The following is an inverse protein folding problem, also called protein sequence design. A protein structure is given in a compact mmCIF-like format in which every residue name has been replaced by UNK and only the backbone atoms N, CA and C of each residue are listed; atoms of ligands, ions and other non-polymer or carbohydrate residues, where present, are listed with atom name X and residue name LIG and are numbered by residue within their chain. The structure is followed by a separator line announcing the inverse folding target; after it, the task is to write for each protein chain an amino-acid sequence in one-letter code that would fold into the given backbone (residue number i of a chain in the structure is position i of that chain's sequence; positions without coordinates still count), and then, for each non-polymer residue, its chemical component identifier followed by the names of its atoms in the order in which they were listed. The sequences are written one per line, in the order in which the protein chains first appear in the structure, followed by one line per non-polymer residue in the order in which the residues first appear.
data_IF_197237794448
#
_entry.id   IF_197237794448
#
_cell.length_a   1.000
_cell.length_b   1.000
_cell.length_c   1.000
_cell.angle_alpha   90.00
_cell.angle_beta   90.00
_cell.angle_gamma   90.00
#
_symmetry.space_group_name_H-M   'P 1'
#
loop_
_entity.id
_entity.type
_entity.pdbx_description
1 polymer ?
#
# COMPACT_ATOMS: atom_id res chain seq x y z
N UNK A 1 50.10 -49.35 14.49
CA UNK A 1 49.58 -47.99 14.75
C UNK A 1 48.26 -47.69 13.91
N UNK A 2 47.06 -48.20 14.06
CA UNK A 2 45.95 -48.03 12.86
C UNK A 2 44.94 -46.53 13.41
N UNK A 3 45.15 -45.81 13.02
CA UNK A 3 44.33 -44.26 12.74
C UNK A 3 42.65 -44.43 12.94
N UNK A 4 41.82 -43.96 13.53
CA UNK A 4 40.49 -44.53 13.49
C UNK A 4 39.93 -43.04 12.56
N UNK A 5 39.50 -43.19 11.12
CA UNK A 5 38.98 -42.00 10.73
C UNK A 5 37.51 -41.74 11.21
N UNK A 6 36.88 -40.92 11.79
CA UNK A 6 35.76 -40.86 11.82
C UNK A 6 34.83 -40.10 11.24
N UNK A 7 34.05 -40.89 10.10
CA UNK A 7 32.81 -40.01 9.27
C UNK A 7 31.87 -39.04 9.58
N UNK A 8 32.24 -37.60 9.36
CA UNK A 8 31.26 -36.96 9.82
C UNK A 8 29.76 -37.46 9.05
N UNK A 9 29.08 -37.64 9.80
CA UNK A 9 27.73 -37.63 9.19
C UNK A 9 26.81 -36.00 9.05
N UNK A 10 27.10 -35.87 7.82
CA UNK A 10 26.07 -34.48 7.17
C UNK A 10 24.74 -34.85 7.60
N UNK A 11 24.07 -33.86 8.45
CA UNK A 11 22.99 -33.94 9.19
C UNK A 11 22.44 -32.61 7.78
N UNK A 12 21.31 -33.12 7.11
CA UNK A 12 20.99 -32.32 5.99
C UNK A 12 19.58 -31.23 6.57
N UNK A 13 19.60 -30.32 6.80
CA UNK A 13 18.50 -29.46 6.02
C UNK A 13 17.24 -29.48 5.80
N UNK A 14 16.28 -29.77 7.08
CA UNK A 14 15.30 -30.03 6.85
C UNK A 14 14.20 -29.22 8.41
N UNK A 15 15.35 -28.64 8.75
CA UNK A 15 14.81 -27.34 10.16
C UNK A 15 14.26 -26.37 9.27
N UNK A 16 14.22 -25.44 8.56
CA UNK A 16 14.90 -24.14 8.03
C UNK A 16 12.95 -23.68 8.00
N UNK A 17 12.07 -24.88 7.53
CA UNK A 17 10.82 -23.93 7.04
C UNK A 17 9.42 -23.90 8.38
N UNK A 18 9.71 -24.32 8.97
CA UNK A 18 8.79 -24.12 10.48
C UNK A 18 9.41 -22.48 11.21
N UNK A 19 10.55 -22.50 11.06
CA UNK A 19 10.73 -21.21 11.79
C UNK A 19 10.49 -19.46 10.92
N UNK A 20 10.67 -19.85 9.87
CA UNK A 20 10.26 -18.67 8.95
C UNK A 20 8.38 -18.10 9.22
N UNK A 21 7.76 -19.09 9.73
CA UNK A 21 6.24 -18.82 9.68
C UNK A 21 5.89 -18.32 10.96
N UNK A 22 7.00 -18.35 12.36
CA UNK A 22 6.36 -17.39 13.49
C UNK A 22 6.90 -15.96 13.26
N UNK A 23 7.98 -16.26 12.46
CA UNK A 23 8.63 -14.35 11.78
C UNK A 23 7.83 -13.97 11.61
N UNK A 24 6.84 -14.39 10.85
CA UNK A 24 5.89 -13.44 9.49
C UNK A 24 4.89 -13.38 10.53
N UNK A 25 4.23 -14.27 11.39
CA UNK A 25 2.99 -13.63 12.32
C UNK A 25 3.74 -12.42 13.78
N UNK A 26 4.94 -12.33 13.63
CA UNK A 26 5.65 -11.25 15.07
C UNK A 26 5.55 -10.12 14.21
N UNK A 27 6.27 -9.77 12.66
CA UNK A 27 6.05 -9.02 11.32
C UNK A 27 4.42 -8.26 11.48
N UNK A 28 3.73 -9.13 11.15
CA UNK A 28 2.05 -8.70 11.38
C UNK A 28 1.77 -7.75 12.62
N UNK A 29 1.86 -8.53 13.73
CA UNK A 29 1.48 -7.67 14.60
C UNK A 29 1.93 -6.24 14.74
N UNK A 30 3.31 -6.05 14.18
CA UNK A 30 4.34 -4.93 14.71
C UNK A 30 3.34 -3.99 13.85
N UNK A 31 2.43 -3.53 12.63
CA UNK A 31 1.61 -2.83 12.14
C UNK A 31 -0.06 -3.07 12.51
N UNK A 32 -0.25 -3.77 12.67
CA UNK A 32 -1.99 -3.80 13.53
C UNK A 32 -1.80 -2.69 15.28
N UNK A 33 -0.68 -3.17 15.67
CA UNK A 33 -0.60 -2.26 16.92
C UNK A 33 0.32 -0.58 16.67
N UNK A 34 0.19 -0.19 15.54
CA UNK A 34 0.67 1.19 15.23
C UNK A 34 0.00 1.68 15.08
N UNK A 35 -1.24 1.04 14.33
CA UNK A 35 -2.39 1.84 13.37
C UNK A 35 -3.76 1.94 14.68
N UNK A 36 -3.53 1.61 16.04
CA UNK A 36 -4.23 1.65 17.03
C UNK A 36 -4.03 3.05 17.93
N UNK A 37 -2.54 3.20 17.91
CA UNK A 37 -1.51 4.40 18.76
C UNK A 37 -1.40 3.52 20.18
N UNK A 38 -1.88 2.01 20.29
CA UNK A 38 -1.11 1.53 21.43
C UNK A 38 0.35 0.87 21.18
N UNK A 39 1.05 0.92 20.20
CA UNK A 39 2.29 0.75 19.61
C UNK A 39 3.24 1.61 21.35
N UNK A 40 3.10 2.26 21.51
CA UNK A 40 3.26 3.05 22.77
C UNK A 40 4.06 2.15 24.04
N UNK A 41 2.78 1.57 24.27
CA UNK A 41 2.43 0.64 25.61
C UNK A 41 2.98 -0.70 25.02
N UNK A 42 2.69 -1.16 24.05
CA UNK A 42 3.52 -2.95 23.85
C UNK A 42 4.87 -2.60 24.09
N UNK A 43 5.77 -1.49 23.20
CA UNK A 43 6.78 -1.24 23.36
C UNK A 43 7.28 -1.36 24.42
N UNK A 44 6.67 -0.40 25.17
CA UNK A 44 7.41 -0.25 27.03
C UNK A 44 7.20 -1.50 27.58
N UNK A 45 6.05 -2.52 27.20
CA UNK A 45 5.61 -3.68 27.72
C UNK A 45 6.87 -4.56 27.64
N UNK A 46 7.44 -4.66 26.28
CA UNK A 46 8.73 -5.52 25.62
C UNK A 46 10.14 -5.33 26.36
N UNK A 47 10.32 -3.69 26.34
CA UNK A 47 11.69 -3.50 27.11
C UNK A 47 11.52 -3.48 28.55
N UNK A 48 10.15 -3.40 29.29
CA UNK A 48 10.69 -3.78 30.91
C UNK A 48 10.63 -5.68 30.98
N UNK A 49 9.77 -6.37 30.05
CA UNK A 49 10.14 -7.62 30.01
C UNK A 49 11.56 -7.75 30.15
N UNK A 50 12.29 -7.54 28.60
CA UNK A 50 13.44 -7.66 28.37
C UNK A 50 14.56 -7.58 29.71
N UNK A 51 14.00 -6.27 30.15
CA UNK A 51 15.08 -5.89 31.64
C UNK A 51 14.63 -7.03 32.84
N UNK A 52 13.72 -7.28 32.93
CA UNK A 52 13.40 -8.40 33.81
C UNK A 52 14.02 -9.58 33.77
N UNK A 53 13.64 -10.55 32.43
CA UNK A 53 14.82 -11.63 31.76
C UNK A 53 16.14 -11.60 31.91
N UNK A 54 16.57 -10.07 31.57
CA UNK A 54 18.09 -10.23 32.05
C UNK A 54 18.50 -9.70 33.18
N UNK A 55 18.27 -9.35 34.08
CA UNK A 55 17.91 -9.57 35.63
C UNK A 55 18.31 -11.16 36.00
N UNK A 56 17.53 -12.08 35.29
CA UNK A 56 17.44 -13.37 35.38
C UNK A 56 18.79 -14.01 34.92
N UNK A 57 19.32 -13.25 34.39
CA UNK A 57 20.75 -13.88 33.49
C UNK A 57 20.62 -14.61 32.38
N UNK A 58 19.06 -14.34 31.67
CA UNK A 58 18.96 -14.73 29.91
C UNK A 58 20.04 -13.80 29.14
N UNK A 59 20.60 -14.75 28.34
CA UNK A 59 20.91 -13.57 27.07
C UNK A 59 20.46 -13.07 26.47
N UNK A 60 20.92 -11.72 25.86
CA UNK A 60 20.13 -10.95 25.09
C UNK A 60 18.84 -11.24 24.34
N UNK A 61 19.50 -12.17 23.22
CA UNK A 61 18.61 -13.19 22.30
C UNK A 61 17.72 -13.86 22.90
N UNK A 62 17.86 -14.64 23.61
CA UNK A 62 16.50 -15.43 24.35
C UNK A 62 15.41 -14.51 24.96
N UNK A 63 15.94 -13.58 25.46
CA UNK A 63 15.32 -12.33 26.41
C UNK A 63 14.56 -11.81 25.64
N UNK A 64 15.05 -11.40 24.25
CA UNK A 64 14.31 -10.56 22.95
C UNK A 64 12.79 -11.78 22.71
N UNK A 65 13.21 -13.02 22.60
CA UNK A 65 12.47 -13.73 21.55
C UNK A 65 11.41 -13.96 22.75
N UNK A 66 11.51 -14.27 24.05
CA UNK A 66 10.64 -14.69 24.86
C UNK A 66 9.85 -13.35 25.45
N UNK A 67 10.17 -12.17 25.61
CA UNK A 67 9.80 -10.52 25.43
C UNK A 67 8.60 -10.91 24.22
N UNK A 68 8.89 -10.93 23.15
CA UNK A 68 8.14 -10.77 21.78
C UNK A 68 6.74 -12.29 22.11
N UNK A 69 7.22 -13.21 22.72
CA UNK A 69 6.26 -14.67 22.85
C UNK A 69 4.96 -13.59 23.73
N UNK A 70 5.56 -13.19 24.99
CA UNK A 70 4.63 -12.53 25.99
C UNK A 70 3.74 -11.10 25.70
N UNK A 71 5.02 -10.65 24.89
CA UNK A 71 3.99 -9.53 24.34
C UNK A 71 2.90 -9.75 23.03
N UNK A 72 3.14 -10.97 22.50
CA UNK A 72 2.22 -11.45 21.81
C UNK A 72 0.89 -12.29 22.44
N UNK A 73 0.82 -12.67 23.87
CA UNK A 73 0.27 -13.28 24.59
C UNK A 73 -0.93 -12.29 25.50
N UNK A 74 0.23 -11.01 25.51
CA UNK A 74 -0.74 -10.56 26.30
C UNK A 74 -1.70 -9.09 25.28
N UNK A 75 -0.86 -9.01 24.09
CA UNK A 75 -1.60 -8.06 23.04
C UNK A 75 -1.89 -8.93 22.22
N UNK A 76 -3.08 -9.87 22.21
CA UNK A 76 -2.98 -10.94 21.05
C UNK A 76 -3.62 -9.96 19.92
N UNK A 77 -3.08 -10.79 18.51
CA UNK A 77 -3.76 -9.84 17.69
C UNK A 77 -5.22 -9.47 17.17
N UNK A 78 -5.60 -8.17 17.92
CA UNK A 78 -6.88 -7.76 17.60
C UNK A 78 -6.92 -8.61 16.11
N UNK A 79 -7.94 -9.89 15.81
CA UNK A 79 -8.66 -10.34 14.98
C UNK A 79 -8.65 -9.26 14.18
N UNK A 80 -8.16 -8.77 13.24
CA UNK A 80 -8.26 -8.32 12.26
C UNK A 80 -9.67 -8.72 11.49
N UNK A 81 -10.32 -7.88 12.15
CA UNK A 81 -12.10 -7.82 11.45
C UNK A 81 -11.26 -7.23 9.85
N UNK A 82 -11.30 -8.76 9.51
CA UNK A 82 -10.59 -8.40 7.93
C UNK A 82 -11.83 -7.32 7.27
N UNK A 83 -11.31 -6.08 7.16
CA UNK A 83 -11.72 -5.42 6.54
C UNK A 83 -10.98 -5.95 5.60
N UNK A 84 -11.98 -6.47 4.17
CA UNK A 84 -11.31 -7.23 3.64
C UNK A 84 -9.91 -6.74 3.19
N UNK A 85 -8.93 -7.23 2.82
CA UNK A 85 -7.73 -7.13 2.01
C UNK A 85 -8.28 -6.08 0.80
N UNK A 86 -7.61 -4.81 0.76
CA UNK A 86 -7.97 -4.01 -0.58
C UNK A 86 -7.65 -4.84 -1.50
N UNK A 87 -7.90 -5.82 -2.11
CA UNK A 87 -8.97 -6.23 -3.34
C UNK A 87 -10.19 -5.10 -3.34
N UNK A 88 -9.63 -4.07 -3.92
CA UNK A 88 -10.56 -3.48 -4.91
C UNK A 88 -11.53 -3.47 -5.42
N UNK A 89 -11.71 -5.08 -5.45
CA UNK A 89 -12.30 -5.48 -6.58
C UNK A 89 -13.97 -6.06 -6.24
N UNK A 90 -14.08 -6.02 -4.85
CA UNK A 90 -15.75 -6.51 -4.31
C UNK A 90 -16.69 -4.74 -4.29
N UNK A 91 -16.39 -3.96 -3.85
CA UNK A 91 -16.87 -2.75 -3.94
C UNK A 91 -17.99 -1.94 -5.31
N UNK A 92 -17.73 -2.73 -6.88
CA UNK A 92 -17.95 -2.38 -7.49
C UNK A 92 -19.45 -3.34 -8.33
N UNK A 93 -19.89 -4.44 -7.29
CA UNK A 93 -21.33 -5.32 -7.47
C UNK A 93 -22.70 -3.86 -7.90
N UNK A 94 -22.13 -3.08 -7.60
CA UNK A 94 -23.25 -1.89 -8.17
C UNK A 94 -22.92 -2.18 -9.56
N UNK A 95 -23.06 -3.14 -10.21
CA UNK A 95 -23.22 -3.49 -12.23
C UNK A 95 -24.01 -2.94 -12.88
N UNK A 96 -24.84 -2.30 -12.47
CA UNK A 96 -26.36 -1.98 -12.98
C UNK A 96 -25.81 -0.19 -13.83
N UNK A 97 -24.94 0.15 -13.58
CA UNK A 97 -24.75 1.34 -14.37
C UNK A 97 -22.61 1.45 -15.50
N UNK A 98 -22.24 0.34 -15.30
CA UNK A 98 -20.98 -0.35 -16.07
C UNK A 98 -21.40 0.53 -17.25
N UNK A 99 -22.52 -0.46 -17.61
CA UNK A 99 -22.58 -0.50 -19.49
C UNK A 99 -22.70 1.35 -19.62
N UNK A 100 -23.52 1.94 -18.61
CA UNK A 100 -23.38 3.38 -19.26
C UNK A 100 -22.46 4.23 -18.87
N UNK A 101 -21.39 3.74 -18.09
CA UNK A 101 -20.33 4.56 -18.48
C UNK A 101 -19.15 4.18 -18.82
N UNK A 102 -19.27 2.78 -19.80
CA UNK A 102 -18.80 2.37 -21.03
C UNK A 102 -19.22 3.10 -22.09
N UNK A 103 -20.69 3.19 -22.47
CA UNK A 103 -21.23 3.88 -23.74
C UNK A 103 -20.62 5.71 -23.55
N UNK A 104 -20.21 6.01 -22.28
CA UNK A 104 -19.86 7.07 -21.99
C UNK A 104 -17.78 7.48 -22.43
N UNK A 105 -17.51 6.16 -22.03
CA UNK A 105 -16.33 6.06 -22.94
C UNK A 105 -16.46 6.56 -24.21
N UNK A 106 -17.13 5.34 -24.92
CA UNK A 106 -17.59 5.43 -26.63
C UNK A 106 -17.97 6.76 -26.83
N UNK A 107 -18.19 7.61 -26.45
CA UNK A 107 -18.93 9.05 -27.09
C UNK A 107 -17.77 10.12 -26.57
N UNK A 108 -16.49 9.87 -26.44
CA UNK A 108 -15.69 11.18 -27.43
C UNK A 108 -15.13 12.04 -26.55
N UNK A 109 -14.90 12.12 -25.07
CA UNK A 109 -13.84 12.90 -24.83
C UNK A 109 -12.35 12.34 -24.45
N UNK A 110 -11.51 13.24 -25.37
CA UNK A 110 -10.25 12.64 -25.65
C UNK A 110 -9.64 12.81 -24.04
N UNK A 111 -9.17 11.79 -23.20
CA UNK A 111 -8.48 11.65 -21.79
C UNK A 111 -7.76 13.50 -22.01
N UNK A 112 -8.01 13.84 -21.23
CA UNK A 112 -7.23 15.60 -20.80
C UNK A 112 -7.15 14.74 -18.71
N UNK A 113 -5.85 14.90 -18.57
CA UNK A 113 -5.10 14.68 -17.19
C UNK A 113 -5.29 15.93 -16.77
N UNK A 114 -5.52 16.77 -17.28
CA UNK A 114 -4.65 18.18 -16.46
C UNK A 114 -6.27 18.65 -16.60
N UNK A 115 -7.31 18.61 -16.75
CA UNK A 115 -8.96 19.04 -16.91
C UNK A 115 -8.70 17.99 -15.98
N UNK A 116 -9.13 16.82 -15.74
CA UNK A 116 -9.08 15.91 -14.91
C UNK A 116 -9.07 15.97 -13.59
N UNK A 117 -7.17 16.17 -13.58
CA UNK A 117 -6.54 16.32 -11.75
C UNK A 117 -7.24 17.94 -11.12
N UNK A 118 -7.76 18.91 -12.35
CA UNK A 118 -7.96 19.80 -11.72
C UNK A 118 -9.25 19.52 -11.33
N UNK A 119 -10.23 19.01 -11.54
CA UNK A 119 -11.39 18.67 -11.15
C UNK A 119 -11.48 17.69 -10.03
N UNK A 120 -10.85 17.05 -9.70
CA UNK A 120 -10.53 16.16 -8.52
C UNK A 120 -10.36 17.02 -7.49
N UNK A 121 -9.26 17.77 -7.83
CA UNK A 121 -8.40 18.87 -6.63
C UNK A 121 -10.02 19.77 -6.11
N UNK A 122 -10.53 20.13 -7.03
CA UNK A 122 -11.42 20.84 -6.63
C UNK A 122 -13.11 20.13 -5.48
N UNK A 123 -13.10 18.48 -6.39
CA UNK A 123 -14.49 17.92 -5.56
C UNK A 123 -13.47 16.57 -4.47
N UNK A 124 -12.36 16.92 -4.06
CA UNK A 124 -12.13 16.21 -2.93
C UNK A 124 -12.01 16.29 -2.08
N UNK A 125 -12.95 17.31 -1.27
CA UNK A 125 -13.58 17.10 -0.25
C UNK A 125 -15.03 16.87 0.00
N UNK A 126 -15.56 16.73 -1.34
CA UNK A 126 -17.17 16.70 -1.47
C UNK A 126 -17.27 15.19 -1.48
N UNK A 127 -17.97 15.27 -0.40
CA UNK A 127 -17.81 13.80 0.01
C UNK A 127 -19.63 12.94 -0.57
N UNK A 128 -20.25 13.82 -1.45
CA UNK A 128 -21.61 13.56 -2.28
C UNK A 128 -21.30 13.57 -3.79
N UNK A 129 -20.18 13.77 -4.26
CA UNK A 129 -19.45 13.48 -5.76
C UNK A 129 -20.31 12.25 -6.79
N UNK A 130 -21.20 12.55 -7.16
CA UNK A 130 -21.10 11.09 -8.03
C UNK A 130 -20.19 10.60 -9.03
N UNK A 131 -20.18 9.45 -9.44
CA UNK A 131 -19.27 8.77 -10.85
C UNK A 131 -20.41 9.23 -12.24
N UNK A 132 -21.38 9.80 -12.20
CA UNK A 132 -22.06 10.95 -12.98
C UNK A 132 -21.65 12.04 -13.40
N UNK A 133 -21.30 12.20 -12.34
CA UNK A 133 -20.93 14.30 -12.58
C UNK A 133 -19.30 14.42 -12.70
N UNK A 134 -18.75 13.37 -13.14
CA UNK A 134 -17.44 13.46 -13.34
C UNK A 134 -16.95 13.39 -14.82
N UNK A 135 -16.17 14.83 -15.37
CA UNK A 135 -15.84 14.83 -16.50
C UNK A 135 -15.49 13.89 -17.70
N UNK A 136 -14.91 12.77 -16.82
CA UNK A 136 -14.45 11.67 -17.59
C UNK A 136 -13.77 10.18 -16.45
N UNK A 137 -14.59 8.78 -16.95
CA UNK A 137 -14.05 8.07 -15.99
C UNK A 137 -12.44 8.14 -14.95
N UNK A 138 -11.67 8.34 -15.63
CA UNK A 138 -10.10 9.33 -15.71
C UNK A 138 -10.32 9.97 -14.42
N UNK A 139 -11.24 10.94 -14.41
CA UNK A 139 -11.09 11.56 -12.96
C UNK A 139 -12.17 11.29 -11.83
N UNK A 140 -12.98 10.35 -11.97
CA UNK A 140 -13.57 9.64 -10.99
C UNK A 140 -12.92 8.20 -10.38
N UNK A 141 -11.75 7.89 -11.40
CA UNK A 141 -11.01 6.96 -10.71
C UNK A 141 -9.96 7.33 -10.29
N UNK A 142 -9.34 8.68 -10.48
CA UNK A 142 -8.42 9.27 -9.93
C UNK A 142 -8.88 10.06 -8.68
N UNK A 143 -10.46 10.57 -8.49
CA UNK A 143 -11.07 11.48 -7.01
C UNK A 143 -10.99 10.05 -6.34
N UNK A 144 -11.41 8.77 -6.60
CA UNK A 144 -11.60 7.65 -5.30
C UNK A 144 -10.32 7.16 -5.09
N UNK A 145 -9.21 7.37 -5.93
CA UNK A 145 -7.44 7.09 -5.39
C UNK A 145 -6.92 8.07 -4.76
N UNK A 146 -7.52 9.53 -4.78
CA UNK A 146 -7.13 10.31 -4.19
C UNK A 146 -7.25 10.77 -2.74
N UNK A 147 -8.88 10.25 -2.63
CA UNK A 147 -9.45 10.78 -1.41
C UNK A 147 -8.64 9.55 -0.58
N UNK A 148 -8.10 8.65 -0.86
CA UNK A 148 -7.24 7.35 0.05
C UNK A 148 -5.64 7.94 -0.18
N UNK A 149 -5.50 8.47 -0.69
CA UNK A 149 -3.97 8.54 -0.74
C UNK A 149 -3.62 10.19 -1.50
N UNK A 150 -3.96 10.79 0.18
CA UNK A 150 -4.22 12.22 -0.24
C UNK A 150 -2.89 13.61 -0.28
N UNK A 151 -1.92 12.99 0.53
CA UNK A 151 -0.51 12.93 0.39
C UNK A 151 0.09 13.13 -0.79
N UNK A 152 0.05 11.24 -1.27
CA UNK A 152 0.31 11.47 -2.88
C UNK A 152 -0.48 11.98 -4.02
N UNK A 153 -1.06 11.97 -4.08
CA UNK A 153 -2.03 12.96 -4.76
C UNK A 153 -1.56 14.67 -5.17
N UNK A 154 -0.97 15.39 -3.83
CA UNK A 154 -0.13 16.68 -3.96
C UNK A 154 0.64 16.55 -4.08
N UNK A 155 1.56 15.36 -3.46
CA UNK A 155 3.16 15.39 -4.31
C UNK A 155 3.42 15.23 -5.57
N UNK A 156 2.29 14.46 -6.41
CA UNK A 156 2.43 13.80 -7.70
C UNK A 156 2.18 14.78 -8.86
N UNK A 157 0.40 15.05 -8.72
CA UNK A 157 -0.17 15.64 -9.25
C UNK A 157 -0.59 17.06 -9.56
N UNK A 158 -0.38 18.20 -8.45
CA UNK A 158 -0.21 19.14 -8.27
C UNK A 158 1.30 19.83 -8.86
N UNK A 159 2.36 19.13 -9.11
CA UNK A 159 2.89 19.73 -9.42
C UNK A 159 3.72 20.10 -11.14
N UNK A 160 2.43 18.79 -11.16
CA UNK A 160 2.39 19.04 -13.23
C UNK A 160 1.40 19.73 -13.42
N UNK A 161 0.14 19.66 -12.78
CA UNK A 161 -0.75 20.83 -13.19
C UNK A 161 -0.33 22.48 -13.08
N UNK A 162 0.47 22.77 -12.15
CA UNK A 162 1.14 24.26 -12.43
C UNK A 162 2.41 24.28 -13.33
N UNK A 163 2.93 23.12 -13.50
CA UNK A 163 3.79 23.36 -14.48
C UNK A 163 3.34 23.24 -16.43
N UNK A 164 1.90 22.97 -16.20
CA UNK A 164 1.10 22.86 -17.83
C UNK A 164 0.67 24.01 -17.33
N UNK A 165 -0.07 24.57 -16.78
CA UNK A 165 -0.88 26.16 -16.96
C UNK A 165 0.28 27.20 -17.07
N UNK A 166 1.27 26.79 -16.64
CA UNK A 166 2.15 28.24 -17.00
C UNK A 166 2.44 27.74 -18.60
N UNK A 167 2.74 26.95 -19.48
CA UNK A 167 2.95 26.16 -20.78
C UNK A 167 1.68 27.11 -21.63
N UNK A 168 0.75 26.76 -21.18
CA UNK A 168 -0.79 27.17 -21.92
C UNK A 168 -0.52 28.74 -22.41
N UNK A 169 0.29 29.66 -22.26
CA UNK A 169 0.14 30.81 -23.01
C UNK A 169 1.34 30.71 -24.52
N UNK A 170 0.96 30.19 -25.37
CA UNK A 170 1.11 29.88 -26.51
C UNK A 170 0.88 31.73 -27.14
N UNK A 171 1.68 32.58 -27.31
CA UNK A 171 2.00 33.53 -28.36
C UNK A 171 2.91 32.90 -29.52
N UNK A 172 1.54 32.48 -30.24
CA UNK A 172 1.68 32.04 -31.54
C UNK A 172 3.21 31.09 -32.07
N UNK A 173 2.89 29.52 -31.43
CA UNK A 173 3.85 28.95 -32.43
C UNK A 173 3.15 26.91 -32.35
N UNK A 174 3.16 26.63 -33.45
CA UNK A 174 2.42 25.56 -33.65
C UNK A 174 2.39 24.43 -33.03
N UNK A 175 1.22 23.63 -32.06
CA UNK A 175 1.14 22.76 -31.47
C UNK A 175 1.68 21.61 -32.42
N UNK A 176 2.32 20.83 -31.96
CA UNK A 176 2.92 19.33 -32.63
C UNK A 176 1.48 18.50 -32.09
N UNK A 177 0.88 17.56 -32.63
CA UNK A 177 -0.43 16.66 -31.42
C UNK A 177 0.87 15.55 -30.60
N UNK A 178 0.63 16.33 -29.56
CA UNK A 178 1.55 15.08 -28.52
C UNK A 178 0.68 13.48 -28.49
N UNK A 179 0.90 12.67 -29.29
CA UNK A 179 0.91 11.18 -29.30
C UNK A 179 1.57 10.29 -27.94
N UNK A 180 1.01 11.17 -26.85
CA UNK A 180 1.87 10.17 -25.53
C UNK A 180 0.40 9.25 -24.99
N UNK A 181 -0.01 8.43 -25.65
CA UNK A 181 -0.66 7.58 -25.71
C UNK A 181 -1.64 6.91 -24.30
N UNK A 182 -2.62 6.39 -23.92
CA UNK A 182 -2.71 5.92 -22.54
C UNK A 182 -2.21 4.70 -22.62
N UNK A 183 -1.00 4.27 -23.63
CA UNK A 183 -0.13 3.04 -23.04
C UNK A 183 0.65 4.02 -21.72
N UNK A 184 1.28 5.00 -21.81
CA UNK A 184 2.22 5.69 -20.94
C UNK A 184 0.89 5.98 -19.37
N UNK A 185 0.30 5.62 -19.64
CA UNK A 185 -1.04 5.53 -18.34
C UNK A 185 -1.27 4.70 -17.78
N UNK A 186 -1.17 3.55 -18.63
CA UNK A 186 -1.77 2.38 -18.43
C UNK A 186 -0.21 1.56 -17.71
N UNK A 187 0.97 2.00 -18.13
CA UNK A 187 2.56 1.01 -17.87
C UNK A 187 2.82 2.16 -16.16
N UNK A 188 2.28 3.06 -16.39
CA UNK A 188 2.80 3.93 -14.89
C UNK A 188 1.79 3.58 -14.31
N UNK A 189 0.45 2.95 -14.46
CA UNK A 189 -0.30 2.59 -13.10
C UNK A 189 0.03 0.83 -13.06
N UNK A 190 0.27 0.02 -14.01
CA UNK A 190 0.94 -1.24 -14.03
C UNK A 190 1.83 -1.34 -13.44
N UNK A 191 2.68 -0.07 -13.13
CA UNK A 191 4.17 -0.23 -12.28
C UNK A 191 4.03 -0.38 -10.80
N UNK A 192 2.88 0.05 -10.44
CA UNK A 192 2.38 0.49 -8.89
C UNK A 192 1.61 -0.44 -8.76
N UNK A 193 1.01 -1.82 -9.40
CA UNK A 193 0.69 -3.32 -9.03
C UNK A 193 1.84 -3.68 -8.65
N UNK A 194 3.00 -4.27 -9.11
CA UNK A 194 3.96 -4.53 -8.66
C UNK A 194 4.93 -4.29 -7.68
N UNK A 195 4.93 -3.16 -7.15
CA UNK A 195 5.48 -2.40 -5.92
C UNK A 195 4.70 -3.31 -4.62
N UNK A 196 3.82 -3.55 -4.94
CA UNK A 196 2.40 -4.11 -3.61
C UNK A 196 2.50 -5.22 -3.48
N UNK A 197 3.43 -5.76 -3.96
CA UNK A 197 3.68 -7.10 -3.99
C UNK A 197 4.42 -7.53 -3.21
N UNK A 198 5.29 -6.55 -3.00
CA UNK A 198 6.57 -6.88 -1.93
C UNK A 198 6.35 -6.64 -0.44
#
# INVERSE_FOLDING_TARGET
MMGARWSSTGSGGLGKRWENQEDDRVKRNGNTQRAKGRWSEASRFKDSVIRELRQQGMKKTEAADEAWLRMAAEYPAVAIVEFPDNEGTEAFENSGNVESMLDRLDSGGQPNLVHDTWWVYEHLEESQVSAMDCPSLGAWSLLCWARQYRSRFFEQFLPKLISTNDRSVPTGEVVRPVKRSAEEIHTILHSFADVAKV
#
